data_IF_782080445778
#
_entry.id   IF_782080445778
#
_cell.length_a   1.000
_cell.length_b   1.000
_cell.length_c   1.000
_cell.angle_alpha   90.00
_cell.angle_beta   90.00
_cell.angle_gamma   90.00
#
_symmetry.space_group_name_H-M   'P 1'
#
loop_
_entity.id
_entity.type
_entity.pdbx_description
1 polymer ?
#
# COMPACT_ATOMS: atom_id res chain seq x y z
N UNK A 1 -0.14 -4.18 -7.48
CA UNK A 1 -0.61 -3.53 -8.33
C UNK A 1 -2.31 -2.65 -7.67
N UNK A 2 -2.76 -3.16 -6.94
CA UNK A 2 -4.18 -2.45 -6.56
C UNK A 2 -3.63 -1.49 -5.36
N UNK A 3 -2.62 -1.83 -4.48
CA UNK A 3 -2.07 -1.02 -3.35
C UNK A 3 -1.54 0.30 -4.24
N UNK A 4 -1.04 0.15 -5.35
CA UNK A 4 -0.82 1.47 -5.73
C UNK A 4 -1.63 2.68 -6.10
N UNK A 5 -2.49 1.88 -6.77
CA UNK A 5 -3.60 2.49 -6.74
C UNK A 5 -4.85 3.06 -5.25
N UNK A 6 -4.57 2.93 -4.54
CA UNK A 6 -4.87 3.33 -3.47
C UNK A 6 -4.46 4.26 -2.52
N UNK A 7 -2.96 4.12 -2.74
CA UNK A 7 -2.25 5.46 -2.73
C UNK A 7 -2.42 6.65 -3.57
N UNK A 8 -3.29 6.24 -4.52
CA UNK A 8 -3.65 7.11 -5.66
C UNK A 8 -2.01 7.35 -6.25
N UNK A 9 -1.39 6.42 -6.44
CA UNK A 9 -0.13 6.21 -7.59
C UNK A 9 -0.92 5.44 -8.92
N UNK A 10 0.13 5.60 -10.39
CA UNK A 10 0.20 4.28 -11.42
C UNK A 10 0.12 2.77 -10.43
N UNK A 11 -0.55 2.16 -10.39
CA UNK A 11 -0.72 1.13 -10.50
C UNK A 11 0.80 0.35 -10.49
N UNK A 12 1.32 0.30 -11.36
CA UNK A 12 3.09 0.01 -11.67
C UNK A 12 3.95 0.04 -10.48
N UNK A 13 3.83 1.42 -9.95
CA UNK A 13 4.44 1.76 -8.74
C UNK A 13 4.24 1.24 -7.87
N UNK A 14 2.71 0.54 -7.38
CA UNK A 14 2.90 -0.91 -6.29
C UNK A 14 3.53 -2.51 -6.84
N UNK A 15 3.41 -1.98 -7.92
CA UNK A 15 4.38 -3.39 -8.66
C UNK A 15 5.63 -3.06 -8.00
N UNK A 16 6.52 -1.95 -8.22
CA UNK A 16 7.72 -1.76 -7.79
C UNK A 16 8.10 -2.12 -6.30
N UNK A 17 6.86 -1.21 -5.28
CA UNK A 17 6.55 -1.16 -3.96
C UNK A 17 6.43 -2.58 -3.10
N UNK A 18 6.17 -3.68 -4.41
CA UNK A 18 6.25 -5.12 -3.59
C UNK A 18 7.60 -5.85 -3.95
N UNK A 19 8.34 -5.06 -5.28
CA UNK A 19 9.35 -6.23 -5.82
C UNK A 19 10.70 -5.81 -4.66
N UNK A 20 11.41 -4.48 -5.22
CA UNK A 20 12.20 -4.16 -4.08
C UNK A 20 12.40 -4.21 -3.09
N UNK A 21 11.65 -4.21 -2.23
CA UNK A 21 11.71 -4.41 -0.50
C UNK A 21 12.20 -5.99 -0.47
N UNK A 22 11.70 -6.98 -1.44
CA UNK A 22 11.61 -8.10 -1.00
C UNK A 22 13.20 -8.91 -0.94
N UNK A 23 13.59 -8.20 -2.19
CA UNK A 23 15.53 -8.12 -2.71
C UNK A 23 16.07 -7.63 -1.56
N UNK A 24 15.67 -6.68 -1.32
CA UNK A 24 16.60 -5.94 0.37
C UNK A 24 16.77 -6.83 1.22
N UNK A 25 15.05 -7.54 1.26
CA UNK A 25 14.79 -8.13 2.54
C UNK A 25 15.53 -9.71 2.49
N UNK A 26 15.95 -10.05 1.18
CA UNK A 26 16.84 -11.24 0.97
C UNK A 26 18.53 -10.69 1.88
N UNK A 27 19.03 -9.43 1.37
CA UNK A 27 20.12 -9.53 1.37
C UNK A 27 20.53 -9.57 3.25
N UNK A 28 19.66 -8.44 3.87
CA UNK A 28 19.56 -8.24 4.98
C UNK A 28 19.01 -8.78 6.35
N UNK A 29 18.12 -9.98 5.68
CA UNK A 29 17.63 -10.67 6.49
C UNK A 29 17.77 -11.89 7.24
N UNK A 30 18.20 -12.16 8.57
CA UNK A 30 18.09 -13.45 9.22
C UNK A 30 17.04 -14.60 9.43
N UNK A 31 15.43 -14.49 9.23
CA UNK A 31 14.58 -15.20 9.45
C UNK A 31 14.24 -16.09 7.90
N UNK A 32 13.63 -16.87 7.75
CA UNK A 32 13.90 -17.90 6.43
C UNK A 32 11.87 -17.54 5.79
N UNK A 33 11.05 -17.50 6.91
CA UNK A 33 9.83 -17.92 7.22
C UNK A 33 8.50 -16.81 6.97
N UNK A 34 9.28 -15.07 7.09
CA UNK A 34 8.56 -14.33 6.84
C UNK A 34 8.55 -13.48 6.05
N UNK A 35 7.65 -13.08 5.22
CA UNK A 35 7.79 -12.67 3.74
C UNK A 35 7.27 -10.93 3.82
N UNK A 36 7.91 -10.28 3.95
CA UNK A 36 7.29 -9.18 3.19
C UNK A 36 7.00 -8.23 2.01
N UNK A 37 6.21 -7.47 2.30
CA UNK A 37 5.37 -7.33 0.97
C UNK A 37 4.41 -5.99 1.25
N UNK A 38 3.54 -5.68 0.28
CA UNK A 38 2.92 -4.14 0.61
C UNK A 38 1.20 -4.40 1.12
N UNK A 39 1.15 -3.85 2.06
CA UNK A 39 0.28 -3.71 2.67
C UNK A 39 -0.86 -2.38 2.49
N UNK A 40 -2.13 -2.65 2.55
CA UNK A 40 -3.41 -1.97 2.60
C UNK A 40 -3.37 -0.72 2.72
N UNK A 41 -3.29 -1.23 4.41
CA UNK A 41 -3.67 0.25 5.37
C UNK A 41 -2.39 1.06 5.51
N UNK A 42 -1.40 0.54 4.85
CA UNK A 42 0.14 1.39 5.01
C UNK A 42 0.12 1.99 3.12
N UNK A 43 -0.80 1.21 2.30
CA UNK A 43 -1.31 2.52 1.26
C UNK A 43 -2.01 3.78 1.74
N UNK A 44 -2.56 3.12 2.37
CA UNK A 44 -4.18 4.50 2.75
C UNK A 44 -3.50 5.75 3.15
N UNK A 45 -2.77 5.07 4.17
CA UNK A 45 -1.72 6.14 4.99
C UNK A 45 -0.68 6.96 4.66
N UNK A 46 -0.19 6.56 3.68
CA UNK A 46 0.72 7.08 2.46
C UNK A 46 -0.27 7.76 1.83
N UNK A 47 -1.17 7.91 1.38
CA UNK A 47 -2.05 8.47 0.38
C UNK A 47 -2.42 9.59 1.04
N UNK A 48 -2.95 9.71 2.31
CA UNK A 48 -3.23 11.40 3.02
C UNK A 48 -2.26 12.69 3.24
N UNK A 49 -0.86 11.85 3.60
CA UNK A 49 0.30 13.35 3.33
C UNK A 49 0.00 13.43 1.40
N UNK A 50 0.60 12.59 0.78
CA UNK A 50 1.01 12.90 -0.79
C UNK A 50 -0.39 13.33 -1.50
N UNK A 51 -1.69 13.54 -1.00
CA UNK A 51 -2.71 13.86 -1.40
C UNK A 51 -2.73 15.63 -0.77
N UNK A 52 -2.95 15.88 0.29
CA UNK A 52 -2.21 17.20 1.35
C UNK A 52 -1.41 17.93 0.94
N UNK A 53 -0.12 17.37 0.20
CA UNK A 53 1.12 18.09 -0.45
C UNK A 53 0.72 18.25 -1.94
N UNK A 54 0.08 17.18 -2.40
CA UNK A 54 -0.02 17.62 -3.90
C UNK A 54 -1.43 18.93 -3.82
N UNK A 55 -2.41 18.70 -2.96
CA UNK A 55 -3.36 19.85 -3.25
C UNK A 55 -2.56 21.34 -2.61
N UNK A 56 -1.79 21.52 -1.68
CA UNK A 56 -1.29 22.35 -1.64
C UNK A 56 0.10 23.45 -1.89
N UNK A 57 0.89 22.22 -2.90
CA UNK A 57 1.76 22.88 -3.61
C UNK A 57 1.62 22.44 -5.68
N UNK A 58 0.36 21.95 -5.85
CA UNK A 58 0.27 21.52 -7.47
C UNK A 58 -0.31 22.38 -7.74
N UNK A 59 -0.04 23.43 -8.68
CA UNK A 59 -0.48 24.49 -9.32
C UNK A 59 -0.98 23.86 -10.79
N UNK A 60 -2.16 23.63 -11.16
CA UNK A 60 -2.54 22.93 -12.58
C UNK A 60 -2.16 23.92 -13.45
N UNK A 61 -1.31 23.50 -14.49
CA UNK A 61 -0.56 24.73 -15.56
C UNK A 61 -1.43 25.09 -16.61
N UNK A 62 -2.46 23.50 -16.91
CA UNK A 62 -3.32 24.13 -17.46
C UNK A 62 -5.19 24.07 -17.36
N UNK A 63 -5.82 25.07 -17.58
CA UNK A 63 -7.09 25.03 -17.49
C UNK A 63 -8.15 24.39 -17.99
N UNK A 64 -7.49 23.20 -18.58
CA UNK A 64 -8.65 22.43 -19.94
C UNK A 64 -9.67 21.57 -18.63
N UNK A 65 -10.40 21.46 -18.98
CA UNK A 65 -11.23 20.97 -18.09
C UNK A 65 -11.57 19.18 -18.92
N UNK A 66 -10.20 18.70 -18.25
CA UNK A 66 -9.94 17.23 -18.09
C UNK A 66 -10.28 16.75 -16.90
N UNK A 67 -11.35 15.61 -16.96
CA UNK A 67 -12.01 14.97 -16.35
C UNK A 67 -10.94 13.64 -15.60
N UNK A 68 -9.75 13.85 -15.98
CA UNK A 68 -8.99 12.72 -15.42
C UNK A 68 -6.80 13.74 -14.55
N UNK A 69 -6.84 12.41 -14.10
CA UNK A 69 -5.32 13.68 -13.49
C UNK A 69 -4.45 13.47 -14.53
N UNK A 70 -3.98 14.14 -14.84
CA UNK A 70 -2.32 14.36 -15.75
C UNK A 70 -1.25 13.48 -15.53
N UNK A 71 -0.44 13.10 -16.19
CA UNK A 71 1.05 12.96 -16.31
C UNK A 71 1.38 13.81 -15.72
N UNK A 72 1.64 14.77 -15.31
CA UNK A 72 2.29 15.84 -14.66
C UNK A 72 2.39 15.28 -13.24
N UNK A 73 0.60 15.58 -12.83
CA UNK A 73 0.02 15.42 -11.61
C UNK A 73 0.45 13.92 -10.96
N UNK A 74 0.36 12.92 -11.80
CA UNK A 74 0.86 11.36 -11.67
C UNK A 74 3.00 11.31 -11.19
N UNK A 75 3.24 12.39 -11.76
CA UNK A 75 4.32 12.40 -11.61
C UNK A 75 5.33 13.33 -10.44
N UNK A 76 4.43 14.24 -10.51
CA UNK A 76 4.54 14.72 -8.98
C UNK A 76 4.13 14.39 -7.86
N UNK A 77 3.19 13.62 -7.26
CA UNK A 77 2.46 12.65 -6.94
C UNK A 77 3.78 11.22 -6.52
N UNK A 78 4.59 11.10 -7.17
CA UNK A 78 5.13 10.25 -7.64
C UNK A 78 6.52 10.67 -6.41
N UNK A 79 6.99 11.95 -7.13
CA UNK A 79 8.47 12.35 -6.08
C UNK A 79 8.06 12.69 -4.70
N UNK A 80 6.67 13.29 -4.29
CA UNK A 80 6.43 13.30 -3.29
C UNK A 80 6.57 11.90 -2.22
N UNK A 81 5.94 11.17 -3.40
CA UNK A 81 6.16 9.33 -2.53
C UNK A 81 6.98 8.81 -2.09
N UNK A 82 8.08 9.14 -3.29
CA UNK A 82 9.62 8.93 -3.01
C UNK A 82 9.94 9.71 -1.87
N UNK A 83 10.21 10.76 -1.72
CA UNK A 83 10.88 11.65 -0.37
C UNK A 83 10.23 11.35 0.53
N UNK A 84 8.80 11.19 0.95
CA UNK A 84 8.01 10.69 2.07
C UNK A 84 8.76 9.50 2.22
N UNK A 85 8.57 8.43 1.33
CA UNK A 85 9.40 7.07 1.86
C UNK A 85 11.01 6.97 2.13
N UNK A 86 11.52 8.00 1.66
CA UNK A 86 12.77 7.64 1.80
C UNK A 86 12.86 8.62 3.30
N UNK A 87 12.44 9.68 3.57
CA UNK A 87 12.18 10.17 5.36
C UNK A 87 11.64 8.97 6.22
N UNK A 88 10.78 8.23 6.07
CA UNK A 88 10.28 7.30 6.71
C UNK A 88 11.22 5.82 7.01
N UNK A 89 11.99 5.78 5.99
CA UNK A 89 13.18 4.84 6.46
C UNK A 89 14.20 5.38 7.05
N UNK A 90 15.04 6.47 6.78
CA UNK A 90 15.54 7.50 8.04
C UNK A 90 15.61 7.10 9.19
N UNK A 91 13.87 7.16 9.71
CA UNK A 91 13.14 7.51 10.80
C UNK A 91 13.11 6.15 11.35
N UNK A 92 13.09 4.94 10.38
CA UNK A 92 13.50 3.68 10.62
C UNK A 92 14.64 2.86 11.16
N UNK A 93 15.61 3.72 10.50
CA UNK A 93 17.03 3.69 10.92
C UNK A 93 17.05 4.15 12.65
N UNK A 94 16.72 5.19 12.60
CA UNK A 94 16.83 6.01 13.92
C UNK A 94 16.32 5.32 15.08
N UNK A 95 15.11 5.34 14.61
CA UNK A 95 14.31 4.32 15.65
C UNK A 95 15.06 2.47 16.11
N UNK A 96 15.50 1.79 15.06
CA UNK A 96 16.54 0.60 15.20
C UNK A 96 17.65 1.22 16.02
N UNK A 97 18.10 2.20 15.58
CA UNK A 97 19.02 2.73 16.62
C UNK A 97 19.24 2.86 17.87
N UNK A 98 17.64 3.10 18.30
CA UNK A 98 17.50 3.73 19.56
C UNK A 98 16.47 2.40 20.13
N UNK A 99 16.73 1.37 19.44
CA UNK A 99 16.12 -0.13 19.83
C UNK A 99 14.87 0.36 20.38
N UNK A 100 13.81 1.27 19.67
CA UNK A 100 12.56 1.17 19.83
C UNK A 100 11.31 0.25 19.68
N UNK A 101 12.38 -1.13 19.59
CA UNK A 101 11.20 -2.40 19.47
C UNK A 101 10.94 -2.95 21.10
N UNK A 102 11.54 -2.14 22.11
CA UNK A 102 11.22 -2.28 23.25
C UNK A 102 9.89 -2.24 23.84
N UNK A 103 9.35 -1.20 22.84
CA UNK A 103 7.66 -0.50 23.33
C UNK A 103 6.78 -1.35 22.83
N UNK A 104 7.26 -1.86 21.99
CA UNK A 104 5.91 -3.20 21.49
C UNK A 104 5.88 -4.23 22.06
N UNK A 105 6.35 -4.66 22.98
CA UNK A 105 5.84 -5.45 23.98
C UNK A 105 4.96 -5.19 24.87
N UNK A 106 5.13 -3.54 24.97
CA UNK A 106 4.08 -2.82 26.09
C UNK A 106 2.36 -2.50 25.60
N UNK A 107 2.19 -3.15 23.90
CA UNK A 107 1.20 -2.88 23.27
C UNK A 107 -0.15 -4.49 24.21
N UNK A 108 -0.82 -3.63 24.46
CA UNK A 108 -1.75 -4.99 24.86
C UNK A 108 -2.44 -5.66 24.15
N UNK A 109 -2.56 -6.94 24.53
CA UNK A 109 -3.66 -8.08 23.11
C UNK A 109 -4.51 -7.39 22.54
N UNK A 110 -5.61 -6.52 23.53
CA UNK A 110 -6.65 -5.92 23.33
C UNK A 110 -6.59 -5.03 22.58
N UNK A 111 -5.32 -3.30 22.84
CA UNK A 111 -4.79 -2.96 21.91
C UNK A 111 -4.88 -3.30 20.50
N UNK A 112 -3.72 -4.06 20.37
CA UNK A 112 -3.58 -4.66 19.12
C UNK A 112 -4.90 -5.24 18.39
N UNK A 113 -5.75 -6.02 19.27
CA UNK A 113 -6.71 -6.55 18.14
C UNK A 113 -7.85 -5.35 18.21
N UNK A 114 -8.38 -4.52 18.98
CA UNK A 114 -9.18 -3.45 18.51
C UNK A 114 -8.91 -2.90 17.73
N UNK A 115 -7.19 -1.96 17.08
CA UNK A 115 -6.82 -1.49 16.62
C UNK A 115 -6.78 -2.27 14.89
N UNK A 116 -6.22 -3.41 14.71
CA UNK A 116 -6.78 -4.51 13.94
C UNK A 116 -8.10 -4.62 13.18
N UNK A 117 -9.28 -4.81 14.23
CA UNK A 117 -10.62 -4.55 14.30
C UNK A 117 -10.93 -3.59 13.05
N UNK A 118 -10.50 -2.10 13.54
CA UNK A 118 -10.51 -1.02 13.11
C UNK A 118 -9.89 -0.58 11.66
N UNK A 119 -9.10 -1.06 11.60
CA UNK A 119 -7.79 -1.23 10.18
C UNK A 119 -8.69 -2.10 9.07
N UNK A 120 -9.38 -3.40 9.44
CA UNK A 120 -10.75 -4.01 8.81
C UNK A 120 -11.65 -3.01 7.95
N UNK A 121 -11.97 -2.20 9.12
CA UNK A 121 -13.37 -1.66 8.70
C UNK A 121 -13.18 -0.54 7.73
N UNK A 122 -11.83 0.54 8.15
CA UNK A 122 -11.28 1.66 7.22
C UNK A 122 -10.77 1.19 5.59
N UNK A 123 -9.95 -0.24 5.88
CA UNK A 123 -9.74 -0.61 4.22
C UNK A 123 -10.73 -1.23 4.05
N UNK A 124 -12.02 -1.83 4.30
CA UNK A 124 -13.21 -2.18 3.65
C UNK A 124 -14.11 -0.86 3.24
N UNK A 125 -14.22 0.36 4.03
CA UNK A 125 -14.67 1.55 3.45
C UNK A 125 -13.78 2.21 2.05
N UNK A 126 -12.40 1.98 2.53
CA UNK A 126 -11.38 2.69 1.05
C UNK A 126 -11.94 1.80 -0.37
N UNK A 127 -12.20 0.43 -0.27
CA UNK A 127 -13.05 -0.28 -1.38
C UNK A 127 -13.64 -0.11 -1.83
N UNK A 128 -14.97 0.40 -1.21
CA UNK A 128 -16.58 0.56 -1.42
C UNK A 128 -16.26 1.93 -2.91
N UNK A 129 -16.02 2.50 -3.04
CA UNK A 129 -15.75 3.77 -4.19
C UNK A 129 -15.79 2.80 -5.12
N UNK A 130 -14.27 1.96 -5.04
CA UNK A 130 -14.52 1.11 -6.12
C UNK A 130 -15.26 0.20 -6.99
N UNK A 131 -16.17 -0.78 -5.39
CA UNK A 131 -16.94 -1.57 -5.81
C UNK A 131 -18.34 -0.95 -6.22
N UNK A 132 -18.66 0.25 -6.21
CA UNK A 132 -19.63 0.74 -6.68
C UNK A 132 -19.50 1.47 -7.77
N UNK A 133 -18.10 1.55 -8.72
CA UNK A 133 -17.58 2.04 -9.47
C UNK A 133 -17.84 3.97 -9.71
N UNK A 134 -18.11 4.47 -8.52
CA UNK A 134 -18.19 5.90 -8.66
C UNK A 134 -16.90 6.73 -8.32
N UNK A 135 -16.42 7.70 -9.16
CA UNK A 135 -15.90 8.54 -9.28
C UNK A 135 -15.81 9.28 -7.67
N UNK A 136 -15.66 9.30 -6.63
CA UNK A 136 -16.34 10.09 -5.87
C UNK A 136 -15.24 11.26 -5.72
N UNK A 137 -15.34 12.41 -5.14
CA UNK A 137 -13.98 13.58 -4.25
C UNK A 137 -13.47 13.09 -2.91
N UNK A 138 -12.44 12.92 -3.09
CA UNK A 138 -11.58 12.19 -1.92
C UNK A 138 -11.56 13.34 -0.72
N UNK A 139 -12.70 12.95 0.07
CA UNK A 139 -12.57 13.53 1.44
C UNK A 139 -11.57 13.62 2.51
N UNK A 140 -10.73 14.56 3.12
CA UNK A 140 -10.27 14.25 4.34
C UNK A 140 -10.22 15.05 5.96
N UNK A 141 -9.37 14.39 6.56
CA UNK A 141 -9.64 14.65 7.62
C UNK A 141 -10.72 14.01 9.19
N UNK A 142 -10.76 14.35 10.18
CA UNK A 142 -11.23 13.77 11.42
C UNK A 142 -12.35 13.63 11.13
N UNK A 143 -12.85 11.93 11.29
CA UNK A 143 -14.38 11.64 10.91
C UNK A 143 -14.75 11.66 9.41
N UNK A 144 -13.39 11.73 8.37
CA UNK A 144 -13.85 11.34 6.96
C UNK A 144 -14.36 10.14 6.62
N UNK A 145 -14.59 8.75 7.19
CA UNK A 145 -14.95 7.80 6.92
C UNK A 145 -16.38 8.01 7.22
N UNK A 146 -17.42 8.57 7.89
CA UNK A 146 -18.59 9.19 7.82
C UNK A 146 -19.16 9.72 6.52
N UNK A 147 -18.03 10.83 5.93
CA UNK A 147 -18.23 11.86 4.88
C UNK A 147 -18.67 10.86 3.80
N UNK A 148 -17.32 10.14 3.72
CA UNK A 148 -17.57 8.85 2.67
C UNK A 148 -18.71 8.30 2.38
N UNK A 149 -19.43 7.63 3.99
CA UNK A 149 -20.60 6.97 3.92
C UNK A 149 -21.67 8.18 3.21
N UNK A 150 -21.83 9.27 3.90
CA UNK A 150 -23.18 10.12 3.41
C UNK A 150 -22.79 10.04 1.65
N UNK A 151 -21.42 10.53 0.90
CA UNK A 151 -21.07 11.22 0.24
C UNK A 151 -21.51 9.69 -0.85
N UNK A 152 -21.26 8.41 -0.18
CA UNK A 152 -21.75 7.66 -1.09
C UNK A 152 -23.19 7.08 -0.97
N UNK A 153 -23.82 6.99 -0.25
CA UNK A 153 -25.50 7.35 0.23
C UNK A 153 -25.87 8.51 -1.23
N UNK A 154 -25.82 9.13 -1.16
CA UNK A 154 -26.05 10.30 -1.78
C UNK A 154 -25.95 9.83 -3.13
N UNK A 155 -24.69 9.45 -3.77
CA UNK A 155 -24.34 9.25 -5.11
C UNK A 155 -25.09 7.09 -5.44
N UNK A 156 -25.44 7.44 -5.02
CA UNK A 156 -25.66 5.58 -4.90
C UNK A 156 -26.67 5.25 -6.14
N UNK A 157 -27.16 6.01 -6.42
CA UNK A 157 -28.40 5.99 -7.82
C UNK A 157 -27.16 6.34 -9.23
N UNK A 158 -25.99 6.72 -8.91
CA UNK A 158 -25.42 7.05 -10.17
C UNK A 158 -24.04 5.83 -10.09
N UNK A 159 -24.49 4.77 -9.40
CA UNK A 159 -23.40 3.52 -9.61
C UNK A 159 -23.83 2.91 -10.75
N UNK A 160 -22.48 2.33 -11.15
CA UNK A 160 -22.00 1.25 -11.78
C UNK A 160 -22.57 0.19 -12.19
N UNK A 161 -24.15 -0.52 -11.98
CA UNK A 161 -24.65 -1.71 -11.45
C UNK A 161 -23.68 -2.55 -12.63
N UNK A 162 -22.71 -2.56 -13.56
CA UNK A 162 -21.95 -3.56 -14.56
C UNK A 162 -20.44 -3.88 -13.19
N UNK A 163 -20.04 -2.64 -12.67
CA UNK A 163 -19.39 -3.28 -11.91
C UNK A 163 -19.36 -3.42 -10.35
N UNK A 164 -20.46 -3.18 -9.95
CA UNK A 164 -21.03 -4.08 -8.92
C UNK A 164 -21.50 -5.53 -9.09
N UNK A 165 -21.69 -6.02 -10.17
CA UNK A 165 -22.07 -7.06 -10.54
C UNK A 165 -20.98 -8.06 -10.54
N UNK A 166 -19.62 -7.74 -11.56
CA UNK A 166 -18.55 -7.99 -11.37
C UNK A 166 -17.38 -8.36 -10.31
N UNK A 167 -17.73 -6.95 -9.86
CA UNK A 167 -17.33 -7.22 -7.78
C UNK A 167 -18.07 -8.45 -7.23
N UNK A 168 -19.63 -8.28 -7.48
CA UNK A 168 -20.06 -9.20 -6.77
C UNK A 168 -19.66 -10.93 -7.06
N UNK A 169 -19.71 -11.10 -8.11
CA UNK A 169 -19.64 -12.07 -8.54
C UNK A 169 -18.18 -13.03 -8.44
N UNK A 170 -17.07 -11.71 -8.66
CA UNK A 170 -15.75 -12.23 -8.18
C UNK A 170 -15.37 -12.91 -7.01
N UNK A 171 -16.32 -12.08 -5.52
CA UNK A 171 -16.35 -12.43 -4.49
C UNK A 171 -17.21 -13.48 -3.99
N UNK A 172 -17.74 -13.97 -5.02
CA UNK A 172 -18.89 -15.13 -4.40
C UNK A 172 -17.94 -16.28 -5.24
N UNK A 173 -17.42 -16.22 -6.32
CA UNK A 173 -16.24 -17.31 -6.66
C UNK A 173 -15.30 -17.46 -5.84
N UNK A 174 -14.85 -16.22 -5.31
CA UNK A 174 -13.46 -16.67 -4.06
C UNK A 174 -13.85 -16.96 -3.38
N UNK A 175 -14.74 -16.76 -2.72
CA UNK A 175 -16.17 -17.56 -1.33
C UNK A 175 -15.83 -18.69 -1.91
N UNK A 176 -16.89 -19.46 -2.57
CA UNK A 176 -17.42 -20.74 -3.04
C UNK A 176 -15.82 -21.50 -3.47
N UNK A 177 -14.86 -21.29 -3.88
CA UNK A 177 -13.62 -21.64 -4.14
C UNK A 177 -12.71 -21.83 -2.68
N UNK A 178 -13.30 -20.83 -1.30
CA UNK A 178 -12.31 -20.77 -0.53
C UNK A 178 -12.94 -22.00 0.75
N UNK A 179 -14.39 -21.81 0.64
CA UNK A 179 -15.04 -22.97 1.37
C UNK A 179 -15.42 -24.50 0.55
N UNK A 180 -15.78 -24.65 -0.54
CA UNK A 180 -15.60 -25.97 -1.11
C UNK A 180 -14.71 -26.69 -2.01
N UNK A 181 -14.00 -25.68 -2.41
CA UNK A 181 -13.09 -26.57 -3.58
C UNK A 181 -11.65 -26.57 -2.59
N UNK A 182 -11.25 -25.39 -2.03
CA UNK A 182 -9.84 -25.89 -1.15
C UNK A 182 -9.90 -26.81 0.01
N UNK A 183 -10.54 -27.30 0.74
CA UNK A 183 -10.56 -28.98 1.93
C UNK A 183 -10.46 -30.09 1.09
N UNK A 184 -11.28 -30.46 0.11
CA UNK A 184 -11.23 -31.47 -0.01
C UNK A 184 -9.79 -31.87 -1.66
N UNK A 185 -9.37 -30.21 -2.23
CA UNK A 185 -7.95 -30.32 -3.00
C UNK A 185 -6.91 -30.26 -2.03
N UNK A 186 -6.58 -29.80 -0.54
CA UNK A 186 -6.22 -29.70 -0.15
C UNK A 186 -5.39 -31.31 1.31
N UNK A 187 -6.70 -32.38 1.00
CA UNK A 187 -5.97 -33.35 1.16
C UNK A 187 -5.76 -34.34 -0.15
N UNK A 188 -5.98 -33.55 -1.27
CA UNK A 188 -5.71 -34.77 -2.17
C UNK A 188 -4.12 -34.08 -2.89
N UNK A 189 -3.98 -32.68 -3.03
CA UNK A 189 -2.72 -32.79 -3.83
C UNK A 189 -2.17 -31.19 -2.48
N UNK A 190 -0.38 -31.31 -2.23
CA UNK A 190 -0.09 -30.84 -1.25
C UNK A 190 0.51 -29.64 -1.79
N UNK A 191 -0.02 -29.04 -2.90
CA UNK A 191 0.29 -27.52 -3.25
C UNK A 191 -0.96 -26.47 -3.42
N UNK A 192 -0.73 -25.77 -2.62
CA UNK A 192 -1.97 -24.44 -2.38
C UNK A 192 -2.38 -23.69 -3.52
N UNK A 193 -3.47 -23.74 -4.38
CA UNK A 193 -4.10 -22.98 -5.65
C UNK A 193 -3.80 -21.88 -5.55
N UNK A 194 -3.49 -20.91 -6.16
CA UNK A 194 -3.19 -19.37 -6.58
C UNK A 194 -5.02 -18.74 -7.35
N UNK A 195 -5.42 -19.38 -6.39
CA UNK A 195 -6.83 -19.17 -6.66
C UNK A 195 -6.97 -17.59 -6.88
N UNK A 196 -6.74 -16.74 -6.44
CA UNK A 196 -6.59 -15.07 -6.90
C UNK A 196 -6.02 -14.82 -8.12
N UNK A 197 -4.57 -15.44 -8.51
CA UNK A 197 -4.25 -15.22 -9.78
C UNK A 197 -5.05 -15.61 -10.88
N UNK A 198 -5.73 -17.15 -10.64
CA UNK A 198 -6.50 -17.43 -11.93
C UNK A 198 -7.54 -16.97 -11.85
N UNK A 199 -8.66 -15.93 -10.89
CA UNK A 199 -9.41 -15.21 -10.97
C UNK A 199 -9.23 -13.98 -11.91
N UNK A 200 -8.42 -13.01 -10.93
CA UNK A 200 -7.48 -12.11 -12.14
C UNK A 200 -7.37 -12.34 -13.46
N UNK A 201 -6.83 -13.51 -14.10
CA UNK A 201 -6.43 -13.98 -15.16
C UNK A 201 -7.69 -13.61 -15.87
N UNK A 202 -8.72 -14.86 -15.65
CA UNK A 202 -9.89 -15.11 -16.28
C UNK A 202 -10.85 -13.70 -16.46
N UNK A 203 -10.73 -12.65 -15.56
CA UNK A 203 -11.71 -11.80 -15.39
C UNK A 203 -10.90 -10.74 -16.17
N UNK A 204 -9.65 -10.69 -16.50
CA UNK A 204 -8.79 -9.91 -17.54
C UNK A 204 -9.53 -10.58 -19.40
N UNK A 205 -9.51 -11.66 -18.96
CA UNK A 205 -9.60 -12.25 -20.77
C UNK A 205 -11.12 -11.98 -20.95
N UNK A 206 -12.43 -12.04 -19.92
CA UNK A 206 -13.69 -11.82 -19.96
C UNK A 206 -13.71 -10.18 -20.33
N UNK A 207 -13.09 -9.47 -19.68
CA UNK A 207 -12.83 -8.15 -20.11
C UNK A 207 -12.33 -7.60 -21.44
N UNK A 208 -11.63 -8.68 -21.99
CA UNK A 208 -11.35 -8.09 -23.50
C UNK A 208 -12.06 -8.65 -24.55
N UNK A 209 -12.93 -9.96 -23.67
CA UNK A 209 -13.52 -10.48 -24.99
C UNK A 209 -15.19 -9.47 -24.96
N UNK A 210 -15.64 -8.88 -23.78
CA UNK A 210 -17.04 -8.87 -23.37
C UNK A 210 -17.00 -7.20 -24.16
N UNK A 211 -15.78 -6.51 -24.01
CA UNK A 211 -15.68 -4.85 -23.91
C UNK A 211 -16.48 -4.29 -23.06
N UNK A 212 -15.89 -4.59 -21.49
CA UNK A 212 -16.87 -4.28 -20.07
C UNK A 212 -16.61 -2.44 -20.31
N UNK A 213 -15.38 -1.74 -20.57
CA UNK A 213 -15.13 -0.50 -20.70
C UNK A 213 -15.99 -0.08 -21.76
N UNK A 214 -15.94 -0.47 -22.93
CA UNK A 214 -16.91 0.31 -24.30
C UNK A 214 -18.33 0.23 -23.80
N UNK A 215 -19.02 -1.34 -23.97
CA UNK A 215 -20.37 -1.03 -24.04
C UNK A 215 -20.93 -0.56 -21.87
N UNK A 216 -20.20 -0.64 -20.60
CA UNK A 216 -20.55 -0.37 -19.59
C UNK A 216 -20.10 0.56 -19.19
N UNK A 217 -19.11 1.47 -19.63
CA UNK A 217 -18.38 2.37 -18.93
C UNK A 217 -17.72 1.66 -17.49
N UNK A 218 -17.15 0.62 -17.59
CA UNK A 218 -16.12 0.15 -16.55
C UNK A 218 -14.77 0.73 -16.44
N UNK A 219 -14.37 1.33 -15.19
CA UNK A 219 -13.06 1.40 -15.09
C UNK A 219 -12.07 0.22 -15.13
N UNK A 220 -11.46 0.63 -16.21
CA UNK A 220 -10.63 -0.33 -16.27
C UNK A 220 -8.96 -0.07 -15.95
N UNK A 221 -8.36 -1.05 -15.86
CA UNK A 221 -6.58 -0.46 -15.26
C UNK A 221 -5.90 -0.15 -16.16
N UNK A 222 -5.92 0.05 -17.82
CA UNK A 222 -5.79 0.69 -18.69
C UNK A 222 -4.31 0.04 -19.12
N UNK A 223 -3.31 1.05 -20.17
CA UNK A 223 -2.22 0.24 -20.39
C UNK A 223 -1.50 0.54 -19.96
N UNK A 224 -0.40 -0.42 -19.34
CA UNK A 224 0.94 -0.84 -18.20
C UNK A 224 1.78 -0.22 -19.01
N UNK A 225 2.72 0.68 -19.12
CA UNK A 225 3.61 0.63 -20.03
C UNK A 225 5.00 -0.09 -19.18
N UNK A 226 5.30 -0.67 -20.19
CA UNK A 226 6.42 -1.83 -19.77
C UNK A 226 8.02 -1.33 -19.92
N UNK A 227 8.73 -1.57 -18.79
CA UNK A 227 10.07 -1.46 -19.41
C UNK A 227 11.20 -0.93 -19.13
N UNK A 228 10.80 0.53 -18.94
CA UNK A 228 12.06 1.69 -18.94
C UNK A 228 11.59 3.27 -18.18
N UNK A 229 10.33 2.50 -17.31
CA UNK A 229 10.50 3.94 -16.29
C UNK A 229 11.59 4.03 -15.04
N UNK A 230 11.75 2.69 -14.31
CA UNK A 230 12.38 3.06 -13.12
C UNK A 230 13.78 3.87 -13.23
N UNK A 231 14.47 3.71 -13.92
CA UNK A 231 15.68 4.17 -14.08
C UNK A 231 15.89 5.78 -14.88
N UNK A 232 14.58 5.87 -15.81
CA UNK A 232 14.24 7.24 -16.45
C UNK A 232 13.74 8.61 -15.64
N UNK A 233 13.06 8.08 -14.67
CA UNK A 233 12.41 9.08 -13.67
C UNK A 233 12.93 9.64 -12.84
N UNK A 234 13.78 8.49 -12.18
CA UNK A 234 15.31 8.92 -11.28
C UNK A 234 16.07 9.99 -11.54
N UNK A 235 16.36 9.63 -12.65
CA UNK A 235 17.48 10.96 -13.44
C UNK A 235 17.25 12.31 -13.73
N UNK A 236 15.84 11.81 -14.04
CA UNK A 236 15.46 13.38 -15.15
C UNK A 236 14.87 14.21 -13.72
N UNK A 237 14.05 13.19 -12.46
CA UNK A 237 14.00 14.93 -11.28
C UNK A 237 15.02 15.29 -10.58
N UNK A 238 16.56 14.72 -10.45
CA UNK A 238 17.88 15.09 -9.81
C UNK A 238 18.60 16.35 -10.56
N UNK A 239 17.68 16.21 -11.80
CA UNK A 239 18.45 17.53 -12.44
C UNK A 239 17.42 19.06 -12.33
N UNK A 240 16.43 18.83 -11.72
CA UNK A 240 15.21 19.97 -12.24
C UNK A 240 14.80 20.55 -10.14
N UNK A 241 15.05 19.35 -9.35
CA UNK A 241 14.44 19.89 -7.74
C UNK A 241 15.44 20.53 -7.03
N UNK A 242 16.76 20.40 -7.04
CA UNK A 242 17.26 20.91 -6.68
C UNK A 242 16.76 22.63 -6.06
N UNK A 243 16.03 23.21 -6.45
CA UNK A 243 15.57 24.73 -6.03
C UNK A 243 14.51 24.82 -4.98
N UNK A 244 14.07 23.90 -4.52
CA UNK A 244 13.10 23.95 -3.97
C UNK A 244 12.46 22.98 -3.04
N UNK A 245 12.93 22.39 -3.00
CA UNK A 245 12.99 20.98 -2.22
C UNK A 245 13.16 21.19 -0.37
N UNK A 246 12.48 22.36 0.37
CA UNK A 246 12.70 21.99 1.84
C UNK A 246 12.47 21.16 2.87
N UNK A 247 13.13 19.74 2.82
CA UNK A 247 13.09 18.94 3.82
C UNK A 247 12.73 18.72 5.00
N UNK A 248 13.14 19.89 5.60
CA UNK A 248 12.69 20.85 7.35
C UNK A 248 11.44 21.01 7.42
N UNK A 249 10.81 21.36 5.61
CA UNK A 249 9.10 21.90 6.03
C UNK A 249 8.28 20.80 6.04
N UNK A 250 8.56 19.63 5.76
CA UNK A 250 7.54 18.23 5.38
C UNK A 250 7.67 18.12 6.65
N UNK A 251 8.90 17.67 7.94
CA UNK A 251 8.77 17.18 9.09
C UNK A 251 7.59 17.63 10.08
N UNK A 252 6.77 18.37 10.06
CA UNK A 252 5.85 18.92 10.29
C UNK A 252 4.40 17.64 10.26
N UNK A 253 4.57 17.07 9.25
CA UNK A 253 3.70 16.17 8.17
C UNK A 253 3.67 14.73 8.68
N UNK A 254 4.29 14.31 9.45
CA UNK A 254 5.06 13.01 9.82
C UNK A 254 3.79 12.25 10.98
N UNK A 255 2.51 12.81 11.51
CA UNK A 255 1.32 12.14 11.54
C UNK A 255 0.79 11.16 10.94
N UNK A 256 1.09 10.86 9.75
CA UNK A 256 0.80 9.63 9.22
C UNK A 256 2.19 8.34 9.48
N UNK A 257 3.04 8.67 9.51
CA UNK A 257 4.27 8.27 9.69
C UNK A 257 4.53 7.24 11.08
N UNK A 258 3.79 7.73 12.04
CA UNK A 258 3.52 7.24 13.59
C UNK A 258 2.66 5.81 13.16
N UNK A 259 1.44 6.50 12.82
CA UNK A 259 0.62 5.49 12.22
C UNK A 259 1.18 4.40 11.81
N UNK A 260 1.70 4.27 10.37
CA UNK A 260 2.06 3.78 9.94
C UNK A 260 3.55 2.70 10.38
N UNK A 261 4.13 3.28 11.79
CA UNK A 261 5.37 2.18 12.14
C UNK A 261 4.80 1.72 13.24
N UNK A 262 3.31 2.46 13.59
CA UNK A 262 2.44 1.68 14.52
C UNK A 262 1.98 0.20 13.97
N UNK A 263 1.19 0.63 13.03
CA UNK A 263 1.11 -0.93 11.77
C UNK A 263 1.80 -1.76 12.32
N UNK A 264 3.21 -1.23 11.76
CA UNK A 264 4.33 -2.41 10.96
C UNK A 264 4.96 -3.18 13.05
N UNK A 265 4.88 -2.48 13.92
CA UNK A 265 5.02 -2.90 14.91
C UNK A 265 4.42 -3.96 15.78
N UNK A 266 2.91 -3.63 15.22
CA UNK A 266 1.33 -3.98 15.34
C UNK A 266 1.78 -5.37 14.73
N UNK A 267 1.96 -5.29 13.31
CA UNK A 267 2.48 -6.94 12.33
C UNK A 267 2.95 -7.50 13.47
N UNK A 268 4.61 -6.62 13.71
CA UNK A 268 5.85 -7.53 13.97
C UNK A 268 5.23 -8.20 15.38
N UNK A 269 4.47 -7.86 16.12
CA UNK A 269 4.44 -8.65 17.47
C UNK A 269 3.05 -9.84 17.49
N UNK A 270 2.68 -10.12 15.79
CA UNK A 270 1.29 -10.91 15.64
C UNK A 270 2.02 -12.16 15.03
N UNK A 271 3.59 -11.90 15.04
CA UNK A 271 3.94 -12.86 14.53
C UNK A 271 4.16 -13.53 15.60
N UNK A 272 4.73 -15.41 15.78
CA UNK A 272 4.77 -16.62 16.79
C UNK A 272 6.36 -16.21 17.42
N UNK A 273 6.32 -15.67 18.63
CA UNK A 273 7.45 -15.31 19.85
C UNK A 273 8.88 -15.44 19.45
N UNK A 274 9.02 -16.94 18.31
CA UNK A 274 9.55 -17.51 18.11
C UNK A 274 10.26 -16.06 16.85
N UNK A 275 10.30 -15.88 16.00
CA UNK A 275 10.58 -15.40 14.96
C UNK A 275 10.62 -13.64 14.94
N UNK A 276 10.37 -12.77 16.01
CA UNK A 276 10.41 -11.35 16.02
C UNK A 276 11.64 -11.34 16.72
N UNK A 277 12.06 -11.92 17.64
CA UNK A 277 13.41 -12.33 18.31
C UNK A 277 14.35 -12.01 17.29
N UNK A 278 14.58 -12.93 16.34
CA UNK A 278 15.57 -13.38 15.59
C UNK A 278 15.58 -12.35 14.41
N UNK A 279 14.50 -11.77 14.40
CA UNK A 279 14.63 -10.40 13.56
C UNK A 279 15.34 -9.06 14.02
N UNK A 280 14.89 -8.84 15.31
CA UNK A 280 15.80 -7.56 15.80
C UNK A 280 16.83 -8.35 16.45
N UNK A 281 16.94 -9.08 17.02
CA UNK A 281 18.69 -9.88 17.72
C UNK A 281 19.15 -9.88 16.24
N UNK A 282 18.62 -10.39 15.12
CA UNK A 282 19.58 -10.95 14.06
C UNK A 282 20.56 -9.73 13.19
N UNK A 283 19.87 -8.70 13.39
CA UNK A 283 20.56 -7.30 13.26
C UNK A 283 21.51 -6.90 14.36
N UNK A 284 20.93 -6.79 15.58
CA UNK A 284 21.67 -6.65 16.37
C UNK A 284 22.77 -7.91 16.29
N UNK A 285 22.85 -8.71 16.76
CA UNK A 285 23.76 -9.58 17.09
C UNK A 285 24.67 -9.96 15.93
N UNK A 286 24.84 -9.13 14.60
CA UNK A 286 25.71 -9.15 13.63
C UNK A 286 26.46 -8.18 13.64
N UNK A 287 25.50 -6.82 14.06
CA UNK A 287 26.16 -5.26 14.41
C UNK A 287 27.39 -5.35 15.82
N UNK A 288 26.91 -6.17 16.76
CA UNK A 288 27.65 -5.98 17.65
C UNK A 288 29.04 -7.20 17.70
N UNK A 289 29.23 -8.23 16.18
CA UNK A 289 30.22 -8.91 16.09
C UNK A 289 31.06 -7.99 15.02
N UNK A 290 30.88 -6.79 14.63
CA UNK A 290 31.77 -5.92 13.86
C UNK A 290 32.50 -4.94 14.74
N UNK A 291 32.35 -5.04 16.21
CA UNK A 291 32.83 -3.51 16.78
C UNK A 291 34.08 -4.57 17.33
N UNK A 292 35.29 -3.80 16.68
CA UNK A 292 36.35 -4.48 17.31
C UNK A 292 36.75 -3.90 19.37
N UNK A 293 36.70 -5.16 20.03
CA UNK A 293 37.30 -5.29 20.91
C UNK A 293 38.14 -5.42 21.14
N UNK A 294 39.07 -4.04 21.94
CA UNK A 294 39.92 -4.47 22.38
C UNK A 294 40.43 -4.41 23.70
N UNK A 295 41.19 -5.98 23.72
CA UNK A 295 41.68 -6.41 24.88
C UNK A 295 42.02 -5.32 26.09
N UNK A 296 41.28 -4.55 26.63
CA UNK A 296 41.86 -4.20 28.27
C UNK A 296 42.53 -5.25 29.39
N UNK A 297 43.99 -5.69 29.23
CA UNK A 297 44.78 -6.03 30.29
C UNK A 297 45.71 -4.83 30.56
#
# INVERSE_FOLDING_TARGET
MAYGALAGLRPVNGLYASFFPVLAYFFFTTSRHNSFGTFSLAALLFCNPINRITNLYYVPSHSNSSIGMSDDEYNFRLNVAVTLAFSVGILQVIMALLQFGFLVTYLSGPFISGFMCASAFHVVTSQLNSMFGLKLPRAYGPGNIFMKYYYLAKNIKQANIATIVVCATNILILHIFRIFINPPFRKRFKFPIPVELLVVILSTVLSHFIGFSQRWGVQVVGQIPFGRWFFYEIHSNTHTNHREFNFIQQFPQLEGTERTLVVQCTWCSNLPDHQVHLLILGFLHRWCQHLPTSPIS
#
